data_IF_335655116800
#
_entry.id   IF_335655116800
#
_cell.length_a   1.000
_cell.length_b   1.000
_cell.length_c   1.000
_cell.angle_alpha   90.00
_cell.angle_beta   90.00
_cell.angle_gamma   90.00
#
_symmetry.space_group_name_H-M   'P 1'
#
loop_
_entity.id
_entity.type
_entity.pdbx_description
1 polymer ?
#
# COMPACT_ATOMS: atom_id res chain seq x y z
N UNK A 1 -9.89 5.91 27.46
CA UNK A 1 -11.17 5.36 27.23
C UNK A 1 -11.17 4.03 27.56
N UNK A 2 -10.38 3.21 27.56
CA UNK A 2 -10.08 1.53 27.92
C UNK A 2 -10.13 0.70 27.19
N UNK A 3 -10.49 0.93 25.74
CA UNK A 3 -10.93 -0.13 24.44
C UNK A 3 -11.21 0.66 23.58
N UNK A 4 -10.79 -0.35 22.66
CA UNK A 4 -10.37 0.24 21.24
C UNK A 4 -10.97 -0.65 20.00
N UNK A 5 -11.54 -0.43 18.95
CA UNK A 5 -11.57 -1.36 17.91
C UNK A 5 -10.38 -1.03 16.81
N UNK A 6 -8.78 -1.36 17.38
CA UNK A 6 -7.49 -1.07 16.60
C UNK A 6 -7.31 -0.62 14.99
N UNK A 7 -8.63 -1.99 14.51
CA UNK A 7 -8.31 -1.23 12.80
C UNK A 7 -8.91 -0.32 12.26
N UNK A 8 -10.37 0.00 12.61
CA UNK A 8 -10.95 1.56 12.67
C UNK A 8 -10.77 2.72 13.40
N UNK A 9 -10.17 2.60 14.32
CA UNK A 9 -9.86 3.58 15.41
C UNK A 9 -8.55 3.71 15.00
N UNK A 10 -7.53 3.08 15.00
CA UNK A 10 -5.99 3.42 14.57
C UNK A 10 -4.96 3.01 13.19
N UNK A 11 -5.61 1.69 13.34
CA UNK A 11 -4.50 1.02 12.34
C UNK A 11 -5.12 1.67 10.87
N UNK A 12 -6.16 1.91 10.45
CA UNK A 12 -6.28 2.02 9.21
C UNK A 12 -6.43 3.71 9.13
N UNK A 13 -6.28 4.63 10.25
CA UNK A 13 -6.34 5.91 10.26
C UNK A 13 -5.12 6.35 10.58
N UNK A 14 -4.12 5.88 10.90
CA UNK A 14 -2.87 6.45 10.97
C UNK A 14 -2.06 6.34 9.76
N UNK A 15 -1.92 5.43 8.88
CA UNK A 15 -1.14 5.09 7.48
C UNK A 15 -2.05 6.35 6.81
N UNK A 16 -3.56 6.20 6.89
CA UNK A 16 -3.70 7.01 5.75
C UNK A 16 -3.66 8.47 6.08
N UNK A 17 -3.67 9.29 7.59
CA UNK A 17 -3.01 10.10 8.24
C UNK A 17 -1.75 10.50 7.64
N UNK A 18 -1.12 9.74 8.02
CA UNK A 18 0.61 9.91 7.56
C UNK A 18 0.70 9.92 6.12
N UNK A 19 0.08 9.37 5.09
CA UNK A 19 -0.09 9.54 3.74
C UNK A 19 -0.49 10.45 3.14
N UNK A 20 -1.31 10.84 3.12
CA UNK A 20 -2.36 12.44 2.82
C UNK A 20 -1.77 13.35 3.03
N UNK A 21 -1.61 13.23 4.47
CA UNK A 21 -1.53 14.94 5.04
C UNK A 21 -0.03 14.90 4.99
N UNK A 22 0.71 14.27 5.20
CA UNK A 22 2.38 14.45 5.59
C UNK A 22 3.10 14.43 4.31
N UNK A 23 2.46 13.52 3.55
CA UNK A 23 3.21 13.20 2.42
C UNK A 23 2.77 13.96 0.97
N UNK A 24 1.90 13.23 0.83
CA UNK A 24 0.80 14.44 -0.41
C UNK A 24 0.30 15.82 -0.07
N UNK A 25 0.06 16.05 1.12
CA UNK A 25 -0.42 17.27 1.71
C UNK A 25 -1.80 17.73 1.22
N UNK A 26 -2.27 16.67 1.12
CA UNK A 26 -3.89 16.77 1.20
C UNK A 26 -4.59 17.45 2.33
N UNK A 27 -5.69 18.45 2.19
CA UNK A 27 -6.74 18.93 2.78
C UNK A 27 -6.66 17.88 3.93
N UNK A 28 -6.73 18.44 5.01
CA UNK A 28 -7.28 17.92 6.34
C UNK A 28 -8.82 16.70 6.47
N UNK A 29 -9.81 18.31 5.66
CA UNK A 29 -11.05 17.49 5.26
C UNK A 29 -11.64 16.50 4.66
N UNK A 30 -10.69 15.84 3.52
CA UNK A 30 -10.88 15.31 2.39
C UNK A 30 -10.17 13.85 2.39
N UNK A 31 -9.56 14.09 4.02
CA UNK A 31 -9.00 12.28 4.30
C UNK A 31 -9.81 11.24 5.06
N UNK A 32 -10.57 11.54 5.67
CA UNK A 32 -11.92 10.78 6.02
C UNK A 32 -12.20 9.54 4.43
N UNK A 33 -12.74 10.78 3.62
CA UNK A 33 -13.00 10.04 2.39
C UNK A 33 -12.24 9.72 1.61
N UNK A 34 -10.76 10.01 1.38
CA UNK A 34 -9.50 9.21 0.79
C UNK A 34 -8.95 8.11 1.14
N UNK A 35 -9.49 7.43 2.91
CA UNK A 35 -9.11 6.73 3.93
C UNK A 35 -10.35 5.25 3.63
N UNK A 36 -11.53 5.91 4.01
CA UNK A 36 -12.05 5.16 3.46
C UNK A 36 -12.60 4.59 1.72
N UNK A 37 -12.18 5.59 0.83
CA UNK A 37 -12.41 5.30 -0.44
C UNK A 37 -11.07 3.84 -0.82
N UNK A 38 -9.96 3.98 -0.14
CA UNK A 38 -8.85 2.78 -0.17
C UNK A 38 -9.02 1.71 0.50
N UNK A 39 -9.36 1.66 1.87
CA UNK A 39 -10.27 0.73 2.20
C UNK A 39 -11.34 -0.06 1.61
N UNK A 40 -12.03 0.61 1.36
CA UNK A 40 -13.55 -0.11 0.57
C UNK A 40 -13.30 -0.62 -0.63
N UNK A 41 -11.95 0.12 -1.58
CA UNK A 41 -11.37 0.26 -2.65
C UNK A 41 -10.80 -1.17 -3.00
N UNK A 42 -10.33 -1.59 -1.68
CA UNK A 42 -9.46 -2.22 -1.69
C UNK A 42 -10.30 -3.99 -0.69
N UNK A 43 -10.95 -3.67 -0.18
CA UNK A 43 -11.82 -4.82 0.46
C UNK A 43 -13.71 -4.60 0.47
N UNK A 44 -14.09 -3.82 0.01
CA UNK A 44 -15.39 -4.24 -0.42
C UNK A 44 -16.08 -4.95 -0.62
N UNK A 45 -17.31 -5.59 0.17
CA UNK A 45 -18.02 -7.03 -0.76
C UNK A 45 -19.42 -6.19 -1.11
N UNK A 46 -19.90 -6.46 -2.16
CA UNK A 46 -19.08 -7.46 -3.29
C UNK A 46 -18.18 -6.80 -4.15
N UNK A 47 -17.40 -7.98 -4.76
CA UNK A 47 -15.95 -7.04 -5.43
C UNK A 47 -16.46 -5.52 -6.50
N UNK A 48 -18.11 -5.49 -6.71
CA UNK A 48 -18.20 -4.69 -7.65
C UNK A 48 -18.74 -3.04 -7.06
N UNK A 49 -18.79 -2.87 -6.31
CA UNK A 49 -18.76 -2.04 -4.78
C UNK A 49 -17.11 -1.53 -4.67
N UNK A 50 -16.17 -1.89 -4.90
CA UNK A 50 -14.56 -1.59 -5.05
C UNK A 50 -14.33 -0.66 -6.17
N UNK A 51 -14.87 -1.13 -7.47
CA UNK A 51 -14.74 -0.03 -8.54
C UNK A 51 -15.36 1.15 -7.96
N UNK A 52 -16.52 1.55 -7.01
CA UNK A 52 -17.35 2.50 -7.38
C UNK A 52 -16.05 3.67 -6.06
N UNK A 53 -15.48 2.96 -5.15
CA UNK A 53 -14.66 3.49 -4.19
C UNK A 53 -13.42 3.79 -4.73
N UNK A 54 -12.86 2.83 -5.38
CA UNK A 54 -11.63 2.90 -6.35
C UNK A 54 -11.71 4.21 -7.27
N UNK A 55 -12.68 3.94 -7.63
CA UNK A 55 -12.91 5.71 -8.85
C UNK A 55 -12.85 7.06 -8.14
N UNK A 56 -13.59 6.87 -6.93
CA UNK A 56 -13.87 8.03 -6.10
C UNK A 56 -12.14 9.12 -5.79
N UNK A 57 -11.59 7.95 -5.19
CA UNK A 57 -10.00 7.68 -4.94
C UNK A 57 -9.39 8.41 -6.41
N UNK A 58 -9.42 7.70 -7.24
CA UNK A 58 -8.90 8.17 -8.81
C UNK A 58 -8.93 9.24 -9.42
N UNK A 59 -10.32 9.46 -9.57
CA UNK A 59 -10.68 11.28 -9.77
C UNK A 59 -10.36 12.08 -8.79
N UNK A 60 -10.76 11.70 -7.54
CA UNK A 60 -10.07 13.00 -6.22
C UNK A 60 -8.30 12.83 -6.82
N UNK A 61 -7.74 12.17 -7.10
CA UNK A 61 -6.01 12.15 -6.80
C UNK A 61 -5.46 13.02 -8.43
N UNK A 62 -6.51 12.31 -9.45
CA UNK A 62 -6.74 13.16 -10.87
C UNK A 62 -6.76 14.88 -10.79
N UNK A 63 -7.86 15.31 -9.64
CA UNK A 63 -8.00 16.26 -9.79
C UNK A 63 -7.00 17.31 -9.06
N UNK A 64 -6.58 16.85 -7.70
CA UNK A 64 -5.53 16.84 -6.66
C UNK A 64 -3.91 17.03 -7.88
N UNK A 65 -3.63 16.17 -8.17
CA UNK A 65 -2.70 16.15 -9.74
C UNK A 65 -2.97 17.81 -10.20
N UNK A 66 -3.10 17.42 -10.94
CA UNK A 66 -3.59 18.78 -11.66
C UNK A 66 -3.34 20.26 -11.05
N UNK A 67 -4.13 20.58 -10.01
CA UNK A 67 -4.47 21.64 -9.04
C UNK A 67 -2.89 21.87 -8.67
N UNK A 68 -2.14 20.93 -8.14
CA UNK A 68 -0.59 21.22 -7.96
C UNK A 68 -0.16 21.29 -9.17
N UNK A 69 -0.39 20.45 -10.41
CA UNK A 69 0.67 21.07 -11.41
C UNK A 69 0.51 22.57 -11.82
N UNK A 70 -0.42 23.41 -11.00
CA UNK A 70 -0.62 24.80 -11.21
C UNK A 70 -0.13 25.49 -10.36
N UNK A 71 0.26 24.82 -9.09
CA UNK A 71 0.63 25.59 -7.87
C UNK A 71 2.31 25.63 -8.05
N UNK A 72 2.86 26.53 -7.67
CA UNK A 72 4.35 26.54 -6.73
C UNK A 72 5.09 25.46 -6.44
N UNK A 73 6.22 24.57 -6.33
CA UNK A 73 6.31 23.49 -6.15
C UNK A 73 6.95 23.16 -4.86
N UNK A 74 6.92 22.56 -4.18
CA UNK A 74 6.95 22.25 -2.76
C UNK A 74 8.17 21.15 -2.57
N UNK A 75 8.43 20.78 -3.60
CA UNK A 75 9.55 20.09 -2.89
C UNK A 75 9.16 18.38 -2.76
N UNK A 76 7.95 17.79 -3.13
CA UNK A 76 7.46 16.60 -2.31
C UNK A 76 7.70 15.92 -3.45
N UNK A 77 6.88 14.84 -2.85
CA UNK A 77 6.87 13.36 -3.91
C UNK A 77 5.69 13.64 -5.62
N UNK A 78 4.63 14.56 -5.01
CA UNK A 78 3.77 15.07 -6.48
C UNK A 78 4.73 16.20 -7.09
N UNK A 79 5.59 16.92 -6.71
CA UNK A 79 6.18 17.31 -7.54
C UNK A 79 7.34 16.04 -8.33
N UNK A 80 7.77 15.63 -7.61
CA UNK A 80 9.00 14.56 -8.27
C UNK A 80 7.62 13.59 -9.86
N UNK A 81 6.66 13.13 -8.87
CA UNK A 81 5.92 13.03 -9.94
C UNK A 81 5.57 13.63 -11.91
N UNK A 82 5.09 14.99 -11.49
CA UNK A 82 4.58 15.99 -12.41
C UNK A 82 6.09 16.24 -13.12
N UNK A 83 7.28 16.18 -12.23
CA UNK A 83 8.69 16.79 -12.96
C UNK A 83 8.84 15.91 -14.12
N UNK A 84 8.49 14.53 -14.28
CA UNK A 84 8.44 13.94 -14.94
C UNK A 84 8.92 12.12 -14.89
N UNK A 85 8.05 11.23 -14.35
CA UNK A 85 8.28 9.69 -14.55
C UNK A 85 8.70 9.60 -16.75
N UNK A 86 9.94 8.76 -16.20
CA UNK A 86 10.28 8.82 -17.71
C UNK A 86 10.26 7.09 -17.94
N UNK A 87 9.64 7.03 -18.60
CA UNK A 87 10.04 5.58 -19.47
C UNK A 87 11.29 5.14 -20.06
N UNK A 88 12.05 3.72 -19.84
CA UNK A 88 13.16 2.91 -19.86
C UNK A 88 13.83 3.61 -21.45
N UNK A 89 13.09 4.36 -22.24
CA UNK A 89 13.53 4.70 -23.83
C UNK A 89 13.13 6.08 -23.63
N UNK A 90 13.17 6.89 -22.24
CA UNK A 90 14.01 8.02 -22.16
C UNK A 90 12.25 9.67 -22.14
N UNK A 91 11.18 8.60 -22.76
CA UNK A 91 10.30 9.56 -23.01
C UNK A 91 9.14 9.89 -21.98
N UNK A 92 8.66 10.94 -21.70
CA UNK A 92 7.48 11.29 -20.40
C UNK A 92 6.77 10.48 -20.47
N UNK A 93 6.23 10.10 -19.56
CA UNK A 93 5.08 9.17 -18.63
C UNK A 93 3.62 10.60 -18.81
N UNK A 94 2.70 9.95 -19.88
CA UNK A 94 1.76 10.61 -20.22
C UNK A 94 0.88 11.21 -19.00
N UNK A 95 0.32 11.58 -19.21
CA UNK A 95 -0.44 12.49 -18.25
C UNK A 95 -1.31 11.22 -16.98
N UNK A 96 -2.06 10.29 -17.75
CA UNK A 96 -3.13 9.38 -17.26
C UNK A 96 -1.91 8.75 -16.45
N UNK A 97 -1.20 8.06 -17.00
CA UNK A 97 -0.10 7.66 -16.12
C UNK A 97 0.61 7.99 -14.76
N UNK A 98 0.71 9.37 -15.08
CA UNK A 98 1.04 10.18 -13.64
C UNK A 98 0.24 9.87 -12.97
N UNK A 99 -1.12 9.72 -13.44
CA UNK A 99 -2.35 9.43 -12.18
C UNK A 99 -2.28 8.59 -11.29
N UNK A 100 -2.27 7.27 -12.37
CA UNK A 100 -2.08 5.89 -12.13
C UNK A 100 -1.25 5.90 -10.67
N UNK A 101 0.29 6.44 -11.49
CA UNK A 101 1.26 6.08 -10.39
C UNK A 101 1.10 6.53 -9.10
N UNK A 102 0.23 7.86 -8.73
CA UNK A 102 0.11 8.17 -7.35
C UNK A 102 -1.29 7.79 -6.68
N UNK A 103 -1.94 6.87 -7.60
CA UNK A 103 -2.85 5.84 -6.92
C UNK A 103 -2.29 4.70 -6.86
N UNK A 104 -1.35 4.32 -7.27
CA UNK A 104 -0.60 2.89 -7.02
C UNK A 104 -0.09 3.37 -5.52
N UNK A 105 0.74 4.09 -5.58
CA UNK A 105 1.64 4.79 -4.37
C UNK A 105 0.33 4.76 -3.19
N UNK A 106 -0.93 5.23 -3.28
CA UNK A 106 -1.52 5.61 -2.20
C UNK A 106 -2.66 4.02 -1.81
N UNK A 107 -2.52 3.64 -2.51
CA UNK A 107 -3.57 2.07 -2.49
C UNK A 107 -2.47 1.23 -1.97
N UNK A 108 -1.31 0.65 -2.63
CA UNK A 108 0.00 0.41 -1.92
C UNK A 108 0.77 0.12 -0.56
N UNK A 109 0.47 2.17 -0.27
CA UNK A 109 1.12 2.38 1.04
C UNK A 109 0.00 2.60 2.29
N UNK A 110 -1.31 2.13 1.98
CA UNK A 110 -2.30 2.66 3.07
C UNK A 110 -2.95 1.32 3.76
N UNK A 111 -3.42 0.47 2.92
CA UNK A 111 -4.40 -0.78 3.42
C UNK A 111 -2.91 -1.84 3.86
N UNK A 112 -1.66 -2.34 3.02
CA UNK A 112 -1.07 -3.26 3.53
C UNK A 112 0.01 -2.72 4.77
N UNK A 113 0.17 -1.81 5.46
CA UNK A 113 0.61 -0.86 6.29
C UNK A 113 -0.51 -1.58 7.51
N UNK A 114 -1.86 -0.97 7.13
CA UNK A 114 -2.71 -1.30 8.68
C UNK A 114 -2.75 -2.79 8.71
N UNK A 115 -2.46 -3.76 7.12
CA UNK A 115 -2.52 -4.48 7.90
C UNK A 115 -1.25 -5.64 8.24
N UNK A 116 -0.06 -4.91 8.36
CA UNK A 116 1.31 -5.62 9.11
C UNK A 116 0.94 -4.39 10.70
N UNK A 117 0.31 -3.91 10.34
CA UNK A 117 0.29 -2.96 11.93
C UNK A 117 -0.63 -3.84 13.00
N UNK A 118 -2.01 -4.21 12.25
CA UNK A 118 -3.08 -4.96 12.58
C UNK A 118 -2.19 -6.15 13.80
N UNK A 119 -2.09 -7.47 12.29
CA UNK A 119 -1.27 -8.02 12.66
C UNK A 119 0.20 -8.66 13.81
N UNK A 120 0.77 -7.37 13.34
CA UNK A 120 2.01 -7.59 14.74
C UNK A 120 0.87 -6.94 16.39
N UNK A 121 0.08 -6.30 16.50
CA UNK A 121 0.04 -5.63 17.69
C UNK A 121 -1.07 -7.11 18.04
N UNK A 122 -2.14 -7.91 17.10
CA UNK A 122 -2.25 -9.11 17.55
C UNK A 122 -1.60 -10.09 18.25
N UNK A 123 -0.33 -10.20 17.50
CA UNK A 123 0.88 -11.07 17.26
C UNK A 123 1.06 -10.73 19.14
N UNK A 124 1.68 -9.09 19.82
CA UNK A 124 1.84 -8.72 20.57
C UNK A 124 1.50 -9.25 22.14
N UNK A 125 0.00 -8.76 21.70
CA UNK A 125 -1.41 -9.14 22.59
C UNK A 125 -1.53 -10.26 22.78
N UNK A 126 -1.31 -11.57 21.82
CA UNK A 126 -1.36 -12.87 22.73
C UNK A 126 0.39 -13.50 22.71
N UNK A 127 1.40 -12.71 22.67
CA UNK A 127 2.69 -13.44 23.41
C UNK A 127 3.42 -12.55 23.71
N UNK A 128 3.02 -12.29 25.36
CA UNK A 128 3.40 -11.38 26.18
C UNK A 128 5.27 -11.57 26.06
N UNK A 129 5.93 -12.61 26.31
CA UNK A 129 7.56 -12.98 26.16
C UNK A 129 8.17 -11.88 25.38
N UNK A 130 7.49 -12.00 23.91
CA UNK A 130 7.69 -11.11 22.97
C UNK A 130 7.73 -9.29 22.58
N UNK A 131 6.54 -8.93 23.41
CA UNK A 131 5.67 -7.34 24.04
C UNK A 131 7.04 -6.89 25.02
N UNK A 132 7.31 -7.74 25.92
CA UNK A 132 8.18 -7.43 27.09
C UNK A 132 9.63 -7.14 26.77
N UNK A 133 10.02 -8.53 25.77
CA UNK A 133 11.22 -8.52 24.66
C UNK A 133 11.17 -6.74 24.24
N UNK A 134 10.32 -6.07 23.60
CA UNK A 134 10.28 -5.14 23.02
C UNK A 134 10.33 -3.58 24.17
N UNK A 135 9.65 -3.83 25.24
CA UNK A 135 9.60 -2.91 26.18
C UNK A 135 11.17 -2.85 26.63
N UNK A 136 11.51 -3.58 26.77
CA UNK A 136 13.09 -3.81 27.56
C UNK A 136 14.37 -3.01 26.58
N UNK A 137 13.61 -3.60 26.08
CA UNK A 137 15.20 -3.26 24.50
C UNK A 137 14.40 -2.68 23.52
N UNK A 138 14.01 -1.40 23.47
CA UNK A 138 13.42 -1.05 22.40
C UNK A 138 14.82 -0.88 21.09
N UNK A 139 15.86 -0.85 21.16
CA UNK A 139 16.94 -1.21 19.78
C UNK A 139 16.34 -2.50 19.55
N UNK A 140 15.57 -3.29 19.37
CA UNK A 140 15.14 -4.06 18.36
C UNK A 140 13.68 -3.78 18.01
N UNK A 141 13.73 -2.68 17.93
CA UNK A 141 12.15 -2.32 17.10
C UNK A 141 12.33 -2.63 15.67
N UNK A 142 13.71 -1.82 15.24
CA UNK A 142 13.58 -1.95 13.93
C UNK A 142 13.82 -3.56 12.81
N UNK A 143 14.57 -4.38 13.86
CA UNK A 143 14.25 -5.84 13.29
C UNK A 143 13.05 -6.60 13.38
N UNK A 144 12.15 -5.93 14.45
CA UNK A 144 11.11 -6.51 14.57
C UNK A 144 10.59 -6.45 14.16
N UNK A 145 10.15 -4.78 12.87
CA UNK A 145 9.24 -4.43 12.17
C UNK A 145 9.32 -5.05 10.73
N UNK A 146 11.01 -5.68 10.19
CA UNK A 146 11.20 -6.24 9.32
C UNK A 146 10.51 -7.78 9.56
N UNK A 147 10.70 -8.34 10.63
CA UNK A 147 10.27 -9.56 10.84
C UNK A 147 8.76 -9.79 11.06
N UNK A 148 8.21 -8.78 11.44
CA UNK A 148 6.53 -9.11 11.14
C UNK A 148 5.90 -8.52 9.67
N UNK A 149 6.83 -8.23 9.01
CA UNK A 149 6.30 -7.96 7.91
C UNK A 149 6.83 -9.27 7.06
N UNK A 150 8.04 -9.91 7.71
CA UNK A 150 8.27 -11.05 7.20
C UNK A 150 7.05 -12.54 7.46
N UNK A 151 6.75 -12.06 8.38
CA UNK A 151 6.20 -13.63 9.12
C UNK A 151 4.41 -12.84 8.71
N UNK A 152 4.20 -11.83 8.73
CA UNK A 152 2.72 -11.32 8.20
C UNK A 152 2.86 -10.51 6.86
N UNK A 153 3.21 -10.91 5.63
CA UNK A 153 3.18 -10.52 4.64
C UNK A 153 2.01 -9.99 4.11
N UNK A 154 1.63 -8.73 4.18
CA UNK A 154 0.38 -8.21 3.56
C UNK A 154 -0.57 -8.85 2.04
N UNK A 155 0.48 -8.92 1.48
CA UNK A 155 0.39 -9.33 0.02
C UNK A 155 0.84 -10.90 -0.18
N UNK A 156 0.00 -12.22 0.25
CA UNK A 156 -0.32 -13.50 0.27
C UNK A 156 0.59 -13.83 -1.44
N UNK A 157 0.39 -12.99 -2.29
CA UNK A 157 0.61 -13.62 -3.56
C UNK A 157 -0.10 -12.97 -4.42
N UNK A 158 0.89 -12.65 -5.80
CA UNK A 158 -0.01 -12.10 -7.06
C UNK A 158 0.51 -12.80 -8.42
N UNK A 159 -0.60 -12.78 -8.97
CA UNK A 159 -0.71 -13.40 -10.33
C UNK A 159 0.15 -12.78 -11.28
N UNK A 160 1.28 -13.60 -12.72
CA UNK A 160 1.36 -13.05 -13.79
C UNK A 160 1.04 -13.80 -14.38
N UNK A 161 0.91 -13.10 -15.77
CA UNK A 161 0.76 -14.15 -17.28
C UNK A 161 2.23 -14.35 -17.64
N UNK A 162 2.77 -15.82 -18.31
CA UNK A 162 3.81 -15.91 -18.27
C UNK A 162 4.02 -15.05 -20.04
N UNK A 163 4.56 -14.16 -20.40
CA UNK A 163 5.29 -14.36 -21.70
C UNK A 163 5.62 -14.85 -23.17
N UNK A 164 6.46 -15.47 -22.71
CA UNK A 164 7.16 -16.54 -23.44
C UNK A 164 7.27 -17.94 -22.07
N UNK A 165 7.51 -19.18 -23.63
CA UNK A 165 8.08 -20.54 -22.86
C UNK A 165 8.79 -20.53 -21.94
N UNK A 166 8.58 -20.73 -20.65
CA UNK A 166 10.19 -21.00 -19.75
C UNK A 166 10.02 -22.48 -18.82
N UNK A 167 11.09 -22.62 -18.53
CA UNK A 167 11.55 -24.03 -17.52
C UNK A 167 11.95 -23.50 -16.60
N UNK A 168 11.48 -23.70 -15.21
CA UNK A 168 11.62 -23.18 -13.89
C UNK A 168 11.46 -24.30 -13.24
N UNK A 169 12.59 -25.16 -12.49
CA UNK A 169 12.94 -25.98 -11.48
C UNK A 169 12.71 -27.40 -12.37
N UNK A 170 12.76 -27.75 -13.45
CA UNK A 170 12.11 -28.91 -14.64
C UNK A 170 10.35 -28.65 -14.80
N UNK A 171 9.88 -27.78 -14.20
CA UNK A 171 8.40 -27.46 -14.87
C UNK A 171 8.29 -26.18 -15.92
N UNK A 172 7.66 -26.88 -16.80
CA UNK A 172 7.47 -26.49 -17.70
C UNK A 172 6.20 -25.44 -17.83
N UNK A 173 6.34 -24.09 -18.01
CA UNK A 173 5.58 -23.08 -18.22
C UNK A 173 5.42 -22.41 -19.34
N UNK A 174 3.83 -22.72 -20.11
CA UNK A 174 3.96 -21.68 -21.59
C UNK A 174 3.67 -20.14 -21.63
N UNK A 175 3.71 -19.75 -22.98
CA UNK A 175 3.42 -18.78 -22.99
C UNK A 175 2.06 -18.49 -22.79
N UNK A 176 1.24 -17.31 -21.84
CA UNK A 176 0.13 -17.60 -21.66
C UNK A 176 -0.64 -18.23 -19.95
N UNK A 177 0.30 -19.09 -19.81
CA UNK A 177 -0.09 -19.68 -18.56
C UNK A 177 -0.29 -18.73 -17.61
N UNK A 178 -1.04 -19.02 -16.48
CA UNK A 178 -1.28 -17.89 -15.28
C UNK A 178 0.03 -18.80 -14.17
N UNK A 179 0.33 -17.78 -13.50
CA UNK A 179 1.40 -18.21 -12.57
C UNK A 179 1.45 -17.33 -11.35
N UNK A 180 1.25 -18.29 -10.07
CA UNK A 180 0.93 -17.08 -8.78
C UNK A 180 2.55 -17.21 -8.27
N UNK A 181 2.93 -15.81 -7.81
CA UNK A 181 4.17 -15.24 -6.79
C UNK A 181 3.46 -15.68 -5.42
N UNK A 182 4.28 -16.89 -5.36
CA UNK A 182 3.70 -16.96 -3.52
C UNK A 182 4.75 -16.27 -2.52
N UNK A 183 4.22 -14.94 -2.40
CA UNK A 183 5.60 -14.31 -1.72
C UNK A 183 5.23 -14.76 -0.16
N UNK A 184 4.10 -15.52 0.43
CA UNK A 184 3.92 -15.60 2.03
C UNK A 184 5.03 -16.92 1.97
N UNK A 185 4.35 -17.62 1.17
CA UNK A 185 5.45 -19.07 1.40
C UNK A 185 7.09 -18.69 1.13
N UNK A 186 7.27 -17.78 -0.09
CA UNK A 186 8.22 -17.34 -0.02
C UNK A 186 9.35 -16.79 1.00
N UNK A 187 8.49 -16.25 2.33
CA UNK A 187 8.97 -15.55 3.38
C UNK A 187 8.97 -16.43 4.91
N UNK A 188 8.68 -17.46 4.68
CA UNK A 188 8.99 -18.76 5.84
C UNK A 188 9.45 -19.76 5.05
N UNK A 189 10.82 -19.54 3.88
CA UNK A 189 11.46 -20.80 3.25
C UNK A 189 12.65 -20.69 3.97
#
# INVERSE_FOLDING_TARGET
>A
KGECEFISDFGAVLPGWAFFKNILGVPVDDLAMLVEGVELGTFAMPVEERAVYFGRVFDYLGKYLKKRSEEPKRGDMVDTILAGVKYPDGQPAPWDHKVSILVDITFGGIATTTYVMASAIHHLATHPADREALVDNPDMMPNAIEEFARVFPPVVGLGRTCTRDVEVAGTKIKKGDFVMLAYEASSHD
#
